data_IF_116327963036
#
_entry.id   IF_116327963036
#
_cell.length_a   1.000
_cell.length_b   1.000
_cell.length_c   1.000
_cell.angle_alpha   90.00
_cell.angle_beta   90.00
_cell.angle_gamma   90.00
#
_symmetry.space_group_name_H-M   'P 1'
#
loop_
_entity.id
_entity.type
_entity.pdbx_description
1 polymer ?
#
# COMPACT_ATOMS: atom_id res chain seq x y z
N UNK A 1 -3.09 31.09 21.35
CA UNK A 1 -3.24 30.25 20.34
C UNK A 1 -3.87 29.14 20.38
N UNK A 2 -5.13 29.47 19.80
CA UNK A 2 -6.18 27.83 20.00
C UNK A 2 -5.69 27.59 18.36
N UNK A 3 -5.12 26.02 18.56
CA UNK A 3 -5.24 25.25 17.68
C UNK A 3 -6.60 24.51 17.37
N UNK A 4 -7.60 25.04 16.35
CA UNK A 4 -8.62 24.67 15.75
C UNK A 4 -8.54 23.09 15.58
N UNK A 5 -9.41 21.85 16.40
CA UNK A 5 -8.90 20.76 16.18
C UNK A 5 -10.15 20.76 14.53
N UNK A 6 -9.84 20.66 13.53
CA UNK A 6 -9.89 20.42 12.19
C UNK A 6 -10.48 19.31 11.96
N UNK A 7 -11.79 18.62 12.46
CA UNK A 7 -12.98 17.48 12.30
C UNK A 7 -13.05 17.31 10.40
N UNK A 8 -11.90 16.60 10.12
CA UNK A 8 -12.92 16.01 8.42
C UNK A 8 -13.63 15.30 8.41
N UNK A 9 -15.11 15.71 8.73
CA UNK A 9 -16.20 15.34 8.06
C UNK A 9 -16.60 15.02 6.23
N UNK A 10 -15.86 13.42 6.50
CA UNK A 10 -15.92 12.73 5.05
C UNK A 10 -16.96 12.02 4.53
N UNK A 11 -18.09 12.37 3.96
CA UNK A 11 -19.28 11.76 3.75
C UNK A 11 -19.24 10.67 3.03
N UNK A 12 -19.66 9.73 3.57
CA UNK A 12 -19.54 8.27 3.31
C UNK A 12 -20.27 8.06 2.17
N UNK A 13 -20.08 8.69 0.93
CA UNK A 13 -20.41 7.67 -0.33
C UNK A 13 -19.15 6.28 -0.48
N UNK A 14 -19.93 5.01 -0.12
CA UNK A 14 -18.65 3.90 0.19
C UNK A 14 -17.60 4.27 -0.44
N UNK A 15 -16.84 4.21 0.34
CA UNK A 15 -15.54 4.72 0.41
C UNK A 15 -14.44 3.17 0.64
N UNK A 16 -14.07 2.82 -0.46
CA UNK A 16 -13.37 1.61 -0.43
C UNK A 16 -12.44 1.39 0.09
N UNK A 17 -13.09 0.91 1.35
CA UNK A 17 -12.06 0.86 2.83
C UNK A 17 -10.88 0.70 2.57
N UNK A 18 -10.58 -0.52 2.01
CA UNK A 18 -9.42 -1.37 1.76
C UNK A 18 -8.25 -0.16 1.10
N UNK A 19 -8.49 0.90 0.67
CA UNK A 19 -7.12 1.31 0.51
C UNK A 19 -6.84 2.07 1.13
N UNK A 20 -7.36 2.41 2.46
CA UNK A 20 -6.99 2.88 3.97
C UNK A 20 -5.91 1.67 4.80
N UNK A 21 -6.11 0.71 4.32
CA UNK A 21 -5.24 -0.44 5.09
C UNK A 21 -3.74 -0.25 4.49
N UNK A 22 -3.30 0.16 3.53
CA UNK A 22 -1.77 0.17 2.95
C UNK A 22 -1.53 1.22 2.69
N UNK A 23 -0.11 1.33 3.29
CA UNK A 23 0.75 3.08 3.08
C UNK A 23 1.46 3.07 1.63
N UNK A 24 1.39 3.67 0.99
CA UNK A 24 2.40 4.75 0.17
C UNK A 24 2.90 6.03 0.03
N UNK A 25 4.33 6.02 0.27
CA UNK A 25 4.87 7.22 0.70
C UNK A 25 4.98 7.70 -0.77
N UNK A 26 5.21 7.27 -1.99
CA UNK A 26 5.53 7.93 -3.16
C UNK A 26 5.04 7.36 -4.25
N UNK A 27 4.35 7.95 -5.36
CA UNK A 27 3.97 7.61 -6.19
C UNK A 27 4.96 6.65 -7.58
N UNK A 28 6.16 6.42 -6.63
CA UNK A 28 7.39 5.97 -7.72
C UNK A 28 7.51 4.83 -7.09
N UNK A 29 7.19 4.68 -5.52
CA UNK A 29 7.07 2.94 -4.78
C UNK A 29 6.52 2.03 -6.18
N UNK A 30 6.90 0.74 -6.12
CA UNK A 30 6.25 0.01 -6.54
C UNK A 30 6.16 -1.33 -5.21
N UNK A 31 6.38 -0.87 -4.11
CA UNK A 31 6.04 -1.38 -2.67
C UNK A 31 5.07 -0.93 -2.23
N UNK A 32 3.69 -1.13 -1.70
CA UNK A 32 3.10 -0.46 -0.20
C UNK A 32 3.91 -1.54 1.20
N UNK A 33 3.31 -0.51 2.30
CA UNK A 33 3.13 -1.50 3.52
C UNK A 33 2.07 -1.26 4.08
N UNK A 34 1.37 -2.59 3.96
CA UNK A 34 0.42 -3.07 5.00
C UNK A 34 0.36 -2.37 6.50
N UNK A 35 -0.79 -1.40 6.48
CA UNK A 35 -0.76 -1.08 7.67
C UNK A 35 -1.63 -1.90 8.92
N UNK A 36 -2.65 -2.87 8.52
CA UNK A 36 -3.29 -3.91 9.34
C UNK A 36 -3.04 -5.03 8.78
N UNK A 37 -3.34 -5.90 9.38
CA UNK A 37 -3.17 -7.70 8.63
C UNK A 37 -4.51 -7.59 7.64
N UNK A 38 -3.36 -7.72 6.14
CA UNK A 38 -4.86 -7.86 5.20
C UNK A 38 -4.94 -9.37 4.75
N UNK A 39 -6.22 -9.93 5.04
CA UNK A 39 -6.79 -11.23 4.27
C UNK A 39 -6.23 -11.76 2.53
N UNK A 40 -6.78 -12.36 2.13
CA UNK A 40 -6.04 -12.89 0.45
C UNK A 40 -7.54 -12.59 0.00
N UNK A 41 -6.84 -11.55 -1.05
CA UNK A 41 -8.00 -11.13 -2.30
C UNK A 41 -8.80 -9.85 -1.84
N UNK A 42 -8.23 -8.69 -0.75
CA UNK A 42 -8.03 -7.56 -0.68
C UNK A 42 -7.57 -6.56 -1.82
N UNK A 43 -8.24 -5.56 -1.86
CA UNK A 43 -7.39 -4.29 -2.91
C UNK A 43 -6.66 -3.57 -2.40
N UNK A 44 -5.21 -3.45 -2.99
CA UNK A 44 -3.95 -3.08 -2.34
C UNK A 44 -4.01 -1.54 -3.29
N UNK A 45 -3.94 -0.69 -2.06
CA UNK A 45 -3.87 0.72 -2.22
C UNK A 45 -4.89 1.20 -3.13
N UNK A 46 -4.42 2.57 -4.47
CA UNK A 46 -4.87 3.02 -5.47
C UNK A 46 -4.70 1.66 -6.70
N UNK A 47 -3.92 1.11 -6.39
CA UNK A 47 -3.67 -0.15 -7.88
C UNK A 47 -4.42 -1.06 -8.03
N UNK A 48 -4.66 -1.93 -9.10
CA UNK A 48 -5.44 -2.78 -9.64
C UNK A 48 -5.14 -3.69 -9.31
N UNK A 49 -4.36 -4.32 -7.94
CA UNK A 49 -3.80 -5.14 -7.38
C UNK A 49 -4.08 -5.31 -6.21
N UNK A 50 -4.46 -7.14 -6.25
CA UNK A 50 -5.16 -7.65 -4.75
C UNK A 50 -4.61 -8.65 -4.51
N UNK A 51 -4.70 -9.04 -3.05
CA UNK A 51 -3.69 -9.64 -2.51
C UNK A 51 -3.61 -11.53 -2.50
N UNK A 52 -2.68 -12.04 -3.16
CA UNK A 52 -3.01 -13.25 -3.20
C UNK A 52 -2.77 -14.24 -1.72
N UNK A 53 -2.43 -13.73 -0.76
CA UNK A 53 -2.55 -14.33 0.49
C UNK A 53 -2.61 -13.66 1.21
N UNK A 54 -2.39 -14.17 2.76
CA UNK A 54 -2.53 -13.04 4.14
C UNK A 54 -1.50 -12.56 4.18
N UNK A 55 -1.53 -11.45 4.73
CA UNK A 55 -0.62 -10.15 4.78
C UNK A 55 -0.38 -9.63 5.69
N UNK A 56 0.59 -10.06 6.96
CA UNK A 56 0.96 -9.05 8.24
C UNK A 56 0.90 -7.47 8.40
N UNK A 57 0.58 -7.24 9.01
CA UNK A 57 0.69 -5.79 9.21
C UNK A 57 2.40 -5.34 9.21
N UNK A 58 3.03 -4.20 8.75
CA UNK A 58 4.28 -3.77 8.73
C UNK A 58 4.60 -4.70 7.59
N UNK A 59 4.33 -5.67 6.61
CA UNK A 59 4.69 -6.08 5.56
C UNK A 59 4.42 -5.78 4.20
N UNK A 60 5.73 -5.83 3.35
CA UNK A 60 5.58 -5.11 2.06
C UNK A 60 4.89 -5.54 1.06
N UNK A 61 3.91 -5.48 0.45
CA UNK A 61 3.39 -5.77 -0.58
C UNK A 61 3.10 -5.06 -2.15
N UNK A 62 4.06 -6.03 -3.31
CA UNK A 62 3.81 -5.17 -4.10
C UNK A 62 2.53 -4.69 -5.22
N UNK A 63 2.70 -3.27 -5.57
CA UNK A 63 1.19 -2.80 -6.07
C UNK A 63 1.30 -3.04 -7.77
N UNK A 64 2.65 -3.68 -8.16
CA UNK A 64 2.47 -4.26 -9.71
C UNK A 64 3.28 -6.06 -9.91
N UNK A 65 3.72 -6.49 -11.07
CA UNK A 65 4.33 -7.05 -11.14
C UNK A 65 5.92 -7.01 -11.52
N UNK A 66 6.55 -7.08 -10.33
CA UNK A 66 7.95 -6.90 -9.92
C UNK A 66 8.83 -8.02 -10.85
N UNK A 67 9.07 -8.35 -12.39
CA UNK A 67 10.24 -9.39 -12.30
C UNK A 67 11.20 -9.13 -11.73
N UNK A 68 11.84 -10.94 -11.63
CA UNK A 68 13.46 -11.14 -11.11
C UNK A 68 14.34 -10.31 -12.01
N UNK A 69 15.17 -9.58 -10.64
CA UNK A 69 16.11 -8.99 -11.11
C UNK A 69 15.75 -7.13 -11.19
N UNK A 70 14.43 -7.05 -11.24
CA UNK A 70 13.86 -5.95 -11.40
C UNK A 70 13.80 -5.12 -9.87
N UNK A 71 14.21 -3.63 -10.16
CA UNK A 71 14.64 -2.70 -8.45
C UNK A 71 12.87 -2.87 -7.66
N UNK A 72 13.29 -2.93 -6.48
CA UNK A 72 12.05 -2.74 -5.95
C UNK A 72 12.29 -1.45 -5.17
N UNK A 73 11.49 -0.65 -5.16
CA UNK A 73 11.43 0.71 -4.76
C UNK A 73 10.09 0.96 -3.69
N UNK A 74 10.77 1.88 -2.71
CA UNK A 74 10.08 2.49 -1.20
C UNK A 74 10.91 3.74 -1.24
N UNK A 75 10.13 4.81 -0.64
CA UNK A 75 10.64 6.01 -0.38
C UNK A 75 11.09 7.01 -1.19
N UNK A 76 10.81 6.25 -3.00
CA UNK A 76 11.27 6.69 -3.89
C UNK A 76 12.80 6.39 -4.02
N UNK A 77 13.91 4.67 -3.13
CA UNK A 77 14.61 4.64 -2.88
C UNK A 77 14.70 3.35 -3.59
N UNK A 78 15.51 3.27 -4.33
CA UNK A 78 16.11 1.49 -4.18
C UNK A 78 16.20 0.80 -3.06
N UNK A 79 15.78 -0.45 -2.57
CA UNK A 79 15.91 -1.20 -1.44
C UNK A 79 16.62 -2.34 -1.54
N UNK A 80 16.44 -2.70 -3.34
CA UNK A 80 16.54 -4.00 -3.18
C UNK A 80 16.52 -4.76 -5.23
N UNK A 81 16.73 -5.82 -4.79
CA UNK A 81 15.91 -6.03 -6.53
C UNK A 81 15.10 -7.69 -5.89
N UNK A 82 14.33 -7.77 -6.98
CA UNK A 82 13.32 -9.12 -6.79
C UNK A 82 14.35 -10.22 -7.11
N UNK A 83 13.74 -11.14 -6.43
CA UNK A 83 14.75 -12.50 -6.48
C UNK A 83 14.23 -13.85 -7.38
N UNK A 84 12.57 -13.51 -7.47
CA UNK A 84 11.71 -14.01 -8.18
C UNK A 84 10.71 -13.51 -8.73
N UNK A 85 9.70 -14.05 -9.74
CA UNK A 85 8.92 -12.70 -10.74
C UNK A 85 7.78 -13.36 -9.79
#
# INVERSE_FOLDING_TARGET
>A
MVIQSKTYLIETSEMDTNFINTIRLSENDNVVVAQCELEKGIKVDRSQVTTTEQISSGHKVATELIQKGSVIRKYNQVIGNALND
#
